data_IF_192878804012
#
_entry.id   IF_192878804012
#
_cell.length_a   1.000
_cell.length_b   1.000
_cell.length_c   1.000
_cell.angle_alpha   90.00
_cell.angle_beta   90.00
_cell.angle_gamma   90.00
#
_symmetry.space_group_name_H-M   'P 1'
#
loop_
_entity.id
_entity.type
_entity.pdbx_description
1 polymer ?
#
# COMPACT_ATOMS: atom_id res chain seq x y z
N UNK A 1 15.28 0.42 -22.73
CA UNK A 1 15.23 -1.24 -23.11
C UNK A 1 16.41 -1.72 -22.94
N UNK A 2 16.43 -3.39 -21.93
CA UNK A 2 17.60 -3.51 -21.40
C UNK A 2 18.36 -3.76 -22.57
N UNK A 3 19.54 -3.49 -22.55
CA UNK A 3 21.12 -3.56 -23.29
C UNK A 3 20.94 -5.32 -24.03
N UNK A 4 20.80 -5.31 -25.00
CA UNK A 4 21.33 -6.93 -25.59
C UNK A 4 22.26 -8.26 -25.16
N UNK A 5 22.10 -8.72 -25.24
CA UNK A 5 23.66 -9.67 -24.20
C UNK A 5 24.91 -9.27 -25.23
N UNK A 6 25.59 -9.02 -24.40
CA UNK A 6 26.77 -9.25 -25.52
C UNK A 6 27.37 -10.33 -25.31
N UNK A 7 28.21 -10.48 -26.61
CA UNK A 7 28.91 -11.71 -27.27
C UNK A 7 29.93 -12.70 -26.62
N UNK A 8 30.29 -13.39 -26.29
CA UNK A 8 31.53 -13.79 -25.13
C UNK A 8 32.47 -13.37 -26.11
N UNK A 9 34.07 -14.01 -25.33
CA UNK A 9 35.01 -14.05 -25.91
C UNK A 9 35.54 -14.21 -27.05
N UNK A 10 34.39 -15.23 -28.11
CA UNK A 10 34.38 -16.11 -29.50
C UNK A 10 33.03 -15.46 -30.17
N UNK A 11 32.34 -14.18 -29.75
CA UNK A 11 30.97 -13.38 -30.59
C UNK A 11 30.06 -14.53 -30.47
N UNK A 12 30.08 -15.49 -29.56
CA UNK A 12 29.31 -15.99 -29.27
C UNK A 12 27.81 -15.60 -28.65
N UNK A 13 26.59 -15.49 -28.80
CA UNK A 13 25.30 -15.52 -28.04
C UNK A 13 25.17 -16.58 -27.07
N UNK A 14 25.44 -17.02 -26.11
CA UNK A 14 25.40 -18.62 -25.29
C UNK A 14 24.14 -18.26 -24.54
N UNK A 15 23.18 -19.14 -24.96
CA UNK A 15 21.60 -19.35 -24.63
C UNK A 15 21.85 -19.67 -23.42
N UNK A 16 21.50 -19.55 -21.97
CA UNK A 16 22.12 -19.92 -20.65
C UNK A 16 20.05 -21.01 -20.53
N UNK A 17 20.64 -22.20 -20.39
CA UNK A 17 19.44 -22.82 -19.90
C UNK A 17 19.49 -22.88 -17.93
N UNK A 18 18.44 -22.90 -17.75
CA UNK A 18 18.20 -22.79 -16.07
C UNK A 18 18.84 -23.98 -15.84
N UNK A 19 19.84 -23.43 -14.28
CA UNK A 19 20.14 -24.41 -13.27
C UNK A 19 20.48 -23.92 -11.84
N UNK A 20 20.13 -24.59 -10.90
CA UNK A 20 20.34 -24.67 -9.88
C UNK A 20 21.51 -23.61 -9.30
N UNK A 21 22.56 -23.43 -10.08
CA UNK A 21 24.04 -23.57 -9.79
C UNK A 21 23.88 -21.62 -10.02
N UNK A 22 23.30 -21.75 -11.20
CA UNK A 22 23.69 -20.34 -12.18
C UNK A 22 22.10 -19.77 -11.57
N UNK A 23 21.33 -20.08 -10.86
CA UNK A 23 20.02 -19.67 -9.86
C UNK A 23 20.66 -18.96 -8.83
N UNK A 24 21.75 -19.70 -8.09
CA UNK A 24 21.84 -19.61 -6.89
C UNK A 24 23.30 -17.94 -6.77
N UNK A 25 24.01 -18.68 -7.88
CA UNK A 25 24.64 -17.19 -7.96
C UNK A 25 24.03 -16.23 -8.49
N UNK A 26 22.73 -15.66 -8.88
CA UNK A 26 21.94 -14.53 -9.34
C UNK A 26 21.55 -14.20 -7.99
N UNK A 27 20.98 -14.92 -7.33
CA UNK A 27 20.61 -14.78 -6.02
C UNK A 27 21.07 -14.36 -4.62
N UNK A 28 22.73 -14.70 -5.21
CA UNK A 28 23.91 -14.24 -3.91
C UNK A 28 24.55 -12.83 -4.44
N UNK A 29 24.88 -12.60 -5.98
CA UNK A 29 25.03 -11.10 -5.99
C UNK A 29 24.02 -10.34 -5.79
N UNK A 30 22.72 -10.60 -6.47
CA UNK A 30 21.33 -9.84 -5.24
C UNK A 30 21.36 -9.28 -4.17
N UNK A 31 21.58 -10.53 -3.67
CA UNK A 31 21.56 -10.21 -2.08
C UNK A 31 22.83 -9.20 -1.37
N UNK A 32 24.12 -9.27 -2.40
CA UNK A 32 25.13 -8.15 -1.97
C UNK A 32 24.57 -7.09 -2.67
N UNK A 33 23.73 -6.44 -3.28
CA UNK A 33 23.31 -5.11 -3.75
C UNK A 33 23.28 -5.32 -4.69
N UNK A 34 23.88 -5.68 -6.06
CA UNK A 34 23.81 -6.16 -7.10
C UNK A 34 22.65 -5.94 -7.72
N UNK A 35 22.60 -4.91 -8.63
CA UNK A 35 20.97 -4.90 -9.70
C UNK A 35 21.03 -5.92 -10.68
N UNK A 36 19.86 -5.87 -10.54
CA UNK A 36 19.01 -7.10 -11.97
C UNK A 36 20.12 -7.19 -13.42
N UNK A 37 19.80 -5.80 -13.49
CA UNK A 37 20.72 -4.84 -15.30
C UNK A 37 21.94 -5.37 -15.11
N UNK A 38 22.89 -5.45 -13.97
CA UNK A 38 23.90 -5.57 -14.25
C UNK A 38 24.26 -6.47 -13.59
N UNK A 39 23.40 -7.68 -13.43
CA UNK A 39 23.79 -9.44 -13.29
C UNK A 39 23.67 -9.62 -14.98
N UNK A 40 22.50 -9.44 -15.28
CA UNK A 40 22.12 -9.95 -17.14
C UNK A 40 23.27 -9.61 -17.86
N UNK A 41 23.09 -10.26 -18.94
CA UNK A 41 23.40 -9.94 -19.93
C UNK A 41 25.23 -10.05 -20.03
N UNK A 42 25.69 -10.73 -19.38
CA UNK A 42 26.89 -10.48 -19.36
C UNK A 42 27.71 -12.33 -19.27
N UNK A 43 28.29 -12.69 -20.08
CA UNK A 43 28.85 -14.31 -20.84
C UNK A 43 27.95 -15.16 -19.97
N UNK A 44 27.90 -16.07 -18.69
CA UNK A 44 27.47 -17.02 -18.48
C UNK A 44 26.30 -16.73 -17.84
N UNK A 45 25.67 -15.37 -17.86
CA UNK A 45 24.19 -15.01 -16.82
C UNK A 45 23.58 -14.46 -18.13
N UNK A 46 22.23 -15.28 -17.91
CA UNK A 46 20.85 -15.30 -18.67
C UNK A 46 20.48 -14.09 -19.39
N UNK A 47 19.62 -14.38 -19.90
CA UNK A 47 19.63 -12.31 -20.29
C UNK A 47 18.33 -12.07 -19.52
N UNK A 48 18.09 -10.69 -19.40
CA UNK A 48 17.20 -9.87 -18.52
C UNK A 48 15.61 -10.45 -18.90
N UNK A 49 15.16 -11.20 -20.35
CA UNK A 49 13.81 -11.59 -19.88
C UNK A 49 13.64 -13.28 -19.72
N UNK A 50 14.78 -13.29 -20.04
CA UNK A 50 15.16 -15.27 -19.38
C UNK A 50 14.90 -15.72 -18.18
N UNK A 51 15.23 -14.21 -16.86
CA UNK A 51 15.26 -14.55 -15.39
C UNK A 51 13.56 -14.39 -15.12
N UNK A 52 13.12 -13.96 -15.94
CA UNK A 52 11.64 -13.33 -15.56
C UNK A 52 10.86 -14.56 -16.04
N UNK A 53 10.83 -15.26 -17.06
CA UNK A 53 10.99 -16.96 -17.83
C UNK A 53 10.82 -17.64 -16.36
N UNK A 54 12.25 -17.39 -15.88
CA UNK A 54 12.69 -18.56 -15.04
C UNK A 54 11.72 -18.82 -13.45
N UNK A 55 11.46 -17.06 -12.82
CA UNK A 55 11.14 -17.05 -11.86
C UNK A 55 9.44 -17.79 -12.24
N UNK A 56 8.80 -17.62 -13.46
CA UNK A 56 7.24 -17.64 -13.43
C UNK A 56 7.60 -19.65 -13.55
N UNK A 57 8.74 -20.56 -13.86
CA UNK A 57 8.58 -21.40 -14.08
C UNK A 57 9.13 -22.40 -13.35
N UNK A 58 10.01 -22.05 -12.37
CA UNK A 58 10.78 -22.30 -10.87
C UNK A 58 10.11 -21.83 -9.80
N UNK A 59 9.50 -22.48 -9.31
CA UNK A 59 8.81 -21.87 -8.04
C UNK A 59 9.98 -21.65 -6.96
N UNK A 60 10.67 -22.58 -6.87
CA UNK A 60 12.62 -23.15 -5.95
C UNK A 60 13.40 -21.29 -6.01
N UNK A 61 12.96 -21.21 -7.56
CA UNK A 61 13.84 -19.72 -8.05
C UNK A 61 13.01 -18.57 -7.40
N UNK A 62 11.80 -18.80 -7.39
CA UNK A 62 10.89 -17.43 -7.34
C UNK A 62 11.54 -16.97 -5.49
N UNK A 63 11.31 -18.48 -4.83
CA UNK A 63 11.55 -18.30 -3.35
C UNK A 63 12.69 -17.73 -2.73
N UNK A 64 13.88 -18.55 -3.42
CA UNK A 64 15.12 -17.77 -3.09
C UNK A 64 15.85 -16.38 -3.55
N UNK A 65 14.69 -15.70 -4.72
CA UNK A 65 15.07 -14.84 -5.01
C UNK A 65 14.30 -14.15 -4.05
N UNK A 66 12.72 -13.80 -3.93
CA UNK A 66 12.32 -13.43 -2.44
C UNK A 66 13.02 -13.04 -1.40
N UNK A 67 14.12 -13.93 -0.80
CA UNK A 67 14.98 -14.08 0.37
C UNK A 67 15.77 -13.36 -0.25
N UNK A 68 16.65 -13.20 -1.08
CA UNK A 68 17.73 -12.47 -1.91
C UNK A 68 17.26 -10.65 -1.56
N UNK A 69 15.96 -10.75 -1.91
CA UNK A 69 15.54 -9.45 -2.18
C UNK A 69 15.52 -8.82 -0.72
N UNK A 70 15.39 -9.88 0.48
CA UNK A 70 14.95 -9.46 1.49
C UNK A 70 16.49 -8.84 2.22
N UNK A 71 17.36 -9.95 1.97
CA UNK A 71 19.10 -9.65 2.63
C UNK A 71 19.83 -8.55 1.75
N UNK A 72 19.27 -8.07 0.79
CA UNK A 72 19.74 -7.19 -0.03
C UNK A 72 18.86 -5.37 0.08
N UNK A 73 17.65 -6.05 1.07
CA UNK A 73 17.31 -4.81 1.67
C UNK A 73 18.25 -4.53 2.51
N UNK A 74 18.42 -5.32 4.21
CA UNK A 74 19.43 -5.41 4.92
C UNK A 74 20.92 -4.80 4.69
N UNK A 75 21.13 -5.66 3.51
CA UNK A 75 22.73 -4.72 2.83
C UNK A 75 22.68 -3.29 2.38
N UNK A 76 21.23 -3.11 1.63
CA UNK A 76 20.87 -1.53 1.60
C UNK A 76 20.98 -0.79 2.66
N UNK A 77 20.14 -0.90 3.88
CA UNK A 77 20.27 -0.14 5.28
C UNK A 77 21.39 -0.09 5.72
N UNK A 78 22.09 -1.18 5.58
CA UNK A 78 23.32 -0.91 6.37
C UNK A 78 24.40 0.37 5.34
N UNK A 79 24.34 -0.24 4.24
CA UNK A 79 25.25 0.58 3.44
C UNK A 79 24.87 2.10 2.97
N UNK A 80 23.71 2.74 3.59
CA UNK A 80 22.80 4.18 3.89
C UNK A 80 23.40 4.29 4.58
N UNK A 81 23.75 3.89 6.30
CA UNK A 81 24.48 4.09 7.16
C UNK A 81 26.10 4.57 6.80
N UNK A 82 26.63 3.72 6.56
CA UNK A 82 27.89 4.13 5.94
C UNK A 82 28.49 5.31 5.02
N UNK A 83 27.29 5.27 3.88
CA UNK A 83 27.66 6.45 3.09
C UNK A 83 27.14 7.92 4.17
N UNK A 84 26.31 7.72 5.04
CA UNK A 84 26.02 8.69 5.77
C UNK A 84 26.96 9.44 6.72
N UNK A 85 27.93 8.27 7.58
CA UNK A 85 28.53 8.56 7.82
C UNK A 85 30.04 9.23 7.36
N UNK A 86 30.38 8.54 6.31
CA UNK A 86 30.98 9.23 5.66
C UNK A 86 31.16 10.41 4.60
N UNK A 87 30.11 11.09 4.72
CA UNK A 87 29.50 12.21 4.24
C UNK A 87 30.26 13.31 4.75
N UNK A 88 30.43 14.64 3.76
CA UNK A 88 31.46 15.64 3.98
C UNK A 88 30.53 16.82 3.36
N UNK A 89 31.18 17.91 4.14
CA UNK A 89 30.36 19.13 3.81
C UNK A 89 29.98 19.60 2.25
N UNK A 90 31.15 18.84 1.42
CA UNK A 90 31.37 18.88 0.22
C UNK A 90 30.63 17.79 -0.69
N UNK A 91 30.07 16.89 -0.27
CA UNK A 91 29.34 15.69 -0.56
C UNK A 91 28.50 15.26 -0.40
N UNK A 92 27.45 16.29 0.62
CA UNK A 92 26.25 15.79 1.29
C UNK A 92 25.31 16.12 0.24
N UNK A 93 25.27 16.97 -0.69
CA UNK A 93 24.08 16.59 -1.64
C UNK A 93 24.25 15.35 -2.22
N UNK A 94 24.94 15.04 -2.79
CA UNK A 94 24.95 13.80 -3.70
C UNK A 94 24.61 12.51 -2.75
N UNK A 95 25.40 12.49 -1.41
CA UNK A 95 25.13 11.62 -0.58
C UNK A 95 23.96 11.37 0.06
N UNK A 96 23.11 12.34 0.59
CA UNK A 96 21.61 12.37 0.73
C UNK A 96 21.14 11.54 -0.36
N UNK A 97 21.02 12.31 -1.70
CA UNK A 97 20.48 11.31 -2.83
C UNK A 97 20.77 9.52 -2.60
N UNK A 98 21.98 9.45 -2.43
CA UNK A 98 22.02 8.32 -2.33
C UNK A 98 21.82 7.62 -1.33
N UNK A 99 21.68 7.92 -0.14
CA UNK A 99 21.03 7.68 1.11
C UNK A 99 19.28 6.89 0.96
N UNK A 100 19.03 8.00 0.30
CA UNK A 100 17.09 7.94 0.34
C UNK A 100 17.15 7.07 -1.32
N UNK A 101 18.53 6.67 -1.82
CA UNK A 101 18.12 5.60 -3.04
C UNK A 101 17.71 4.27 -2.68
N UNK A 102 19.03 4.16 -1.29
CA UNK A 102 19.22 3.21 -0.93
C UNK A 102 17.91 3.09 -0.06
N UNK A 103 17.93 3.47 0.83
CA UNK A 103 16.23 3.75 1.68
C UNK A 103 15.09 2.81 0.96
N UNK A 104 14.88 3.74 0.03
CA UNK A 104 13.90 3.33 -0.83
C UNK A 104 13.95 2.10 -1.40
N UNK A 105 15.03 1.34 -1.88
CA UNK A 105 15.28 0.47 -2.18
C UNK A 105 15.40 -0.78 -1.27
N UNK A 106 15.48 -0.60 0.05
CA UNK A 106 15.61 -1.17 0.97
C UNK A 106 13.97 -1.75 1.50
N UNK A 107 13.36 -0.19 1.28
CA UNK A 107 11.73 -0.31 1.62
C UNK A 107 10.82 -1.61 0.52
N UNK A 108 10.99 -1.21 -0.74
CA UNK A 108 10.65 -1.81 -1.59
C UNK A 108 10.90 -3.50 -1.68
N UNK A 109 12.46 -3.36 -1.23
CA UNK A 109 12.76 -4.93 -0.59
C UNK A 109 12.07 -6.08 0.30
N UNK A 110 11.99 -5.45 1.64
CA UNK A 110 11.25 -5.52 2.36
C UNK A 110 10.51 -4.87 3.04
N UNK A 111 9.16 -4.53 2.93
CA UNK A 111 8.73 -3.86 3.09
C UNK A 111 8.20 -4.01 4.60
N UNK A 112 7.90 -5.18 5.71
CA UNK A 112 7.83 -5.46 6.62
C UNK A 112 8.61 -5.13 7.72
N UNK A 113 9.86 -4.94 6.79
CA UNK A 113 11.57 -4.47 8.11
C UNK A 113 11.33 -2.88 7.94
N UNK A 114 11.50 -2.61 6.97
CA UNK A 114 11.66 -0.78 6.40
C UNK A 114 10.73 -0.10 5.70
N UNK A 115 9.46 -1.01 5.56
CA UNK A 115 8.42 -0.19 5.10
C UNK A 115 8.24 1.09 6.22
N UNK A 116 7.48 2.35 5.55
CA UNK A 116 7.08 3.13 6.31
C UNK A 116 6.06 2.66 7.55
N UNK A 117 6.08 2.44 8.50
CA UNK A 117 4.43 2.18 9.66
C UNK A 117 3.61 3.12 9.02
N UNK A 118 2.51 3.32 8.50
CA UNK A 118 1.43 4.31 8.78
C UNK A 118 1.40 4.54 9.99
N UNK A 119 2.04 6.23 10.56
CA UNK A 119 1.36 6.28 12.08
C UNK A 119 -0.05 6.53 12.06
N UNK A 120 -0.67 5.45 12.35
CA UNK A 120 -2.12 6.58 12.54
C UNK A 120 -2.38 7.34 13.48
N UNK A 121 -2.79 8.71 12.66
CA UNK A 121 -2.96 9.93 13.00
C UNK A 121 -4.03 9.59 13.67
N UNK A 122 -4.47 9.18 15.14
CA UNK A 122 -5.90 8.41 15.09
C UNK A 122 -5.67 8.69 16.99
N UNK A 123 -5.46 9.92 17.50
CA UNK A 123 -6.55 9.68 18.94
C UNK A 123 -7.30 8.86 18.45
N UNK A 124 -7.16 7.29 18.92
CA UNK A 124 -8.59 6.95 18.86
C UNK A 124 -8.41 5.25 19.05
N UNK A 125 -7.72 5.11 19.99
CA UNK A 125 -7.81 3.62 20.69
C UNK A 125 -9.71 3.29 21.30
N UNK A 126 -10.34 3.96 20.53
CA UNK A 126 -11.81 3.56 20.59
C UNK A 126 -12.45 2.46 19.69
N UNK A 127 -13.46 1.97 20.21
CA UNK A 127 -14.33 1.06 19.74
C UNK A 127 -14.29 1.90 17.88
N UNK A 128 -14.44 1.36 17.06
CA UNK A 128 -14.47 1.99 15.72
C UNK A 128 -15.99 1.29 15.57
N UNK A 129 -16.76 2.10 15.77
CA UNK A 129 -18.38 1.51 14.85
C UNK A 129 -18.10 1.69 13.35
N UNK A 130 -18.21 0.62 12.26
CA UNK A 130 -18.36 1.00 11.18
C UNK A 130 -19.97 0.92 10.65
N UNK A 131 -20.39 2.00 10.28
CA UNK A 131 -21.48 2.02 9.87
C UNK A 131 -21.38 2.17 8.02
N UNK A 132 -21.88 0.90 7.80
CA UNK A 132 -22.52 1.01 6.17
C UNK A 132 -24.03 0.94 5.87
N UNK A 133 -24.26 2.25 5.13
CA UNK A 133 -25.36 2.92 4.69
C UNK A 133 -25.50 2.49 3.35
N UNK A 134 -26.49 1.80 2.73
CA UNK A 134 -26.84 1.33 1.45
C UNK A 134 -27.92 2.19 0.95
N UNK A 135 -27.49 3.21 -0.02
CA UNK A 135 -28.34 4.40 -0.81
C UNK A 135 -29.05 3.61 -1.90
N UNK A 136 -29.69 3.62 -2.34
CA UNK A 136 -30.10 3.57 -4.01
C UNK A 136 -30.03 4.98 -4.91
N UNK A 137 -29.39 4.71 -5.84
CA UNK A 137 -29.36 5.48 -6.78
C UNK A 137 -29.67 5.50 -7.80
N UNK A 138 -30.47 6.08 -8.67
CA UNK A 138 -31.02 5.97 -10.10
C UNK A 138 -30.57 7.39 -10.99
N UNK A 139 -30.27 6.87 -12.13
CA UNK A 139 -30.57 8.18 -13.43
C UNK A 139 -31.83 8.34 -13.80
N UNK A 140 -31.61 9.85 -13.73
CA UNK A 140 -32.74 10.93 -13.94
C UNK A 140 -32.36 11.86 -14.74
N UNK A 141 -33.24 12.42 -15.94
CA UNK A 141 -32.87 13.22 -16.95
C UNK A 141 -33.87 14.89 -16.51
N UNK A 142 -33.29 16.07 -16.46
CA UNK A 142 -33.87 17.25 -16.33
C UNK A 142 -33.88 17.21 -17.51
N UNK A 143 -34.97 18.57 -17.45
CA UNK A 143 -35.87 19.01 -18.87
C UNK A 143 -35.61 19.77 -19.84
N UNK A 144 -34.27 19.62 -19.35
CA UNK A 144 -33.11 20.28 -20.31
C UNK A 144 -31.68 19.31 -21.13
N UNK A 145 -32.44 18.40 -20.54
CA UNK A 145 -31.57 17.55 -21.40
C UNK A 145 -30.53 16.34 -20.32
N UNK A 146 -30.34 16.97 -19.50
CA UNK A 146 -29.23 16.58 -19.05
C UNK A 146 -28.99 15.69 -17.85
N UNK A 147 -28.31 14.54 -18.16
CA UNK A 147 -28.60 13.29 -17.33
C UNK A 147 -27.51 13.31 -15.63
N UNK A 148 -28.58 13.30 -14.77
CA UNK A 148 -27.93 13.22 -12.99
C UNK A 148 -28.05 11.96 -12.50
N UNK A 149 -27.49 11.76 -11.43
CA UNK A 149 -27.85 10.56 -10.39
C UNK A 149 -28.49 11.46 -9.45
N UNK A 150 -29.64 10.61 -9.04
CA UNK A 150 -30.22 11.10 -7.49
C UNK A 150 -30.55 9.85 -6.44
N UNK A 151 -30.12 10.16 -5.28
CA UNK A 151 -30.22 9.36 -4.38
C UNK A 151 -32.34 8.99 -4.29
N UNK A 152 -32.52 7.83 -3.81
CA UNK A 152 -33.91 7.54 -4.00
C UNK A 152 -33.96 7.63 -2.93
N UNK A 153 -34.79 8.26 -2.13
CA UNK A 153 -35.42 8.37 -0.50
C UNK A 153 -35.82 7.18 -0.48
N UNK A 154 -36.22 6.23 1.05
CA UNK A 154 -37.04 5.87 0.77
C UNK A 154 -38.63 6.34 1.62
N UNK A 155 -39.55 5.83 1.07
CA UNK A 155 -40.76 6.79 1.36
C UNK A 155 -40.60 7.09 2.82
N UNK A 156 -40.88 7.98 3.25
CA UNK A 156 -41.51 8.57 4.47
C UNK A 156 -42.24 7.35 5.83
N UNK A 157 -41.40 7.18 6.52
CA UNK A 157 -42.15 6.06 7.83
C UNK A 157 -43.88 6.81 7.97
N UNK A 158 -44.86 5.81 7.85
CA UNK A 158 -46.23 6.47 8.26
C UNK A 158 -45.59 7.14 9.85
N UNK A 159 -46.46 8.51 10.11
CA UNK A 159 -46.50 8.43 11.79
C UNK A 159 -47.49 7.87 12.68
N UNK A 160 -47.02 6.65 12.95
CA UNK A 160 -47.57 6.36 14.19
C UNK A 160 -48.01 7.07 15.09
N UNK A 161 -48.71 8.01 14.89
CA UNK A 161 -49.77 8.89 15.97
C UNK A 161 -51.22 8.16 16.52
N UNK A 162 -50.93 6.89 16.71
CA UNK A 162 -52.14 6.26 17.72
C UNK A 162 -51.81 6.23 19.20
N UNK A 163 -51.93 7.85 20.04
CA UNK A 163 -51.71 7.39 20.89
C UNK A 163 -53.26 7.79 21.36
N UNK A 164 -53.97 6.38 21.68
CA UNK A 164 -55.18 6.18 22.17
C UNK A 164 -55.24 6.01 24.08
N UNK A 165 -55.00 7.29 24.59
CA UNK A 165 -55.19 7.36 26.19
C UNK A 165 -56.79 7.99 26.46
N UNK A 166 -57.61 7.23 26.45
CA UNK A 166 -58.46 6.99 27.47
C UNK A 166 -58.67 7.88 28.53
N UNK A 167 -60.25 8.51 28.59
CA UNK A 167 -61.13 8.64 29.84
C UNK A 167 -60.88 8.50 31.00
N UNK A 168 -60.21 9.41 32.10
CA UNK A 168 -60.51 9.10 33.09
C UNK A 168 -60.81 10.56 33.85
N UNK A 169 -61.98 10.66 34.84
CA UNK A 169 -63.13 11.22 35.31
C UNK A 169 -63.05 11.86 36.67
N UNK A 170 -62.42 13.00 37.59
CA UNK A 170 -62.82 13.37 38.68
C UNK A 170 -61.45 13.57 39.23
N UNK A 171 -61.71 14.23 40.09
CA UNK A 171 -62.93 15.23 41.35
C UNK A 171 -61.55 16.14 41.63
N UNK A 172 -62.52 17.34 42.36
CA UNK A 172 -62.32 18.88 42.93
C UNK A 172 -61.64 18.85 44.63
N UNK A 173 -61.26 20.05 44.43
CA UNK A 173 -60.00 20.83 45.78
C UNK A 173 -59.46 22.29 45.42
N UNK A 174 -60.14 22.88 45.53
CA UNK A 174 -60.54 23.96 46.50
C UNK A 174 -59.10 24.29 47.14
N UNK A 175 -58.29 25.02 46.89
CA UNK A 175 -57.98 26.14 47.82
C UNK A 175 -57.77 27.67 47.42
N UNK A 176 -58.37 28.19 47.21
CA UNK A 176 -57.58 30.07 47.28
C UNK A 176 -57.24 30.55 48.33
N UNK A 177 -56.15 31.58 48.09
CA UNK A 177 -55.83 32.50 49.10
C UNK A 177 -54.96 33.67 48.41
N UNK A 178 -55.21 34.85 48.34
CA UNK A 178 -54.81 36.06 48.26
C UNK A 178 -53.74 36.97 47.95
N UNK A 179 -53.85 38.05 47.28
CA UNK A 179 -52.24 39.06 47.88
C UNK A 179 -52.19 39.36 46.35
N UNK A 180 -52.31 41.08 45.92
CA UNK A 180 -52.10 41.97 46.37
C UNK A 180 -51.09 42.21 46.78
N UNK A 181 -49.36 42.50 46.52
CA UNK A 181 -49.73 44.35 46.15
C UNK A 181 -48.31 44.68 45.84
N UNK A 182 -47.68 45.24 45.22
CA UNK A 182 -47.88 46.76 44.83
C UNK A 182 -47.62 47.64 43.29
#
# INVERSE_FOLDING_TARGET
MPAKKQPDANGVRTLIRYSPEVAQEICERLAQGEVWFRICNTGRMPSYGTLYQWRAKHPEFAEAYAQAKEMCADFRADKALVVAEAATAATVSADRLHVSALQWRAAKGAPHLYGAKAEANGAGGGERRLVIEVRRFERATRPDGTVYVREVLPPPEPDDDEDDFGDEVGEAGDDGLDGEIL
#
